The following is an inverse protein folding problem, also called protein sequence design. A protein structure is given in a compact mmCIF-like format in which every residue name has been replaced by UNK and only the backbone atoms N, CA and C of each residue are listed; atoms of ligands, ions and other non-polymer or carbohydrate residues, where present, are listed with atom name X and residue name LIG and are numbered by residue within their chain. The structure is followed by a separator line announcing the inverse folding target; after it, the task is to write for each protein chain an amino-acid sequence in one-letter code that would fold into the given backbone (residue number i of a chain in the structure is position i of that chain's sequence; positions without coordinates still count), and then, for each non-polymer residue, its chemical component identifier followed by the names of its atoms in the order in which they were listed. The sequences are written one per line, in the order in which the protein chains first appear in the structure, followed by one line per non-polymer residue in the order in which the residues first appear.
data_IF_063284755588
#
_entry.id   IF_063284755588
#
_cell.length_a   1.000
_cell.length_b   1.000
_cell.length_c   1.000
_cell.angle_alpha   90.00
_cell.angle_beta   90.00
_cell.angle_gamma   90.00
#
_symmetry.space_group_name_H-M   'P 1'
#
loop_
_entity.id
_entity.type
_entity.pdbx_description
1 polymer ?
#
# COMPACT_ATOMS: atom_id res chain seq x y z
N UNK A 1 -24.72 -20.80 4.78
CA UNK A 1 -25.33 -20.14 3.78
C UNK A 1 -26.18 -19.10 4.47
N UNK A 2 -25.93 -17.54 3.89
CA UNK A 2 -26.40 -16.83 4.36
C UNK A 2 -27.62 -16.01 3.85
N UNK A 3 -28.87 -16.07 4.51
CA UNK A 3 -30.12 -15.04 3.67
C UNK A 3 -30.19 -13.58 4.61
N UNK A 4 -30.70 -12.94 3.46
CA UNK A 4 -30.81 -12.09 3.42
C UNK A 4 -32.20 -11.13 2.53
N UNK A 5 -32.78 -10.54 3.41
CA UNK A 5 -34.33 -10.06 2.88
C UNK A 5 -34.34 -9.08 1.83
N UNK A 6 -34.98 -9.33 1.11
CA UNK A 6 -34.74 -8.32 -0.22
C UNK A 6 -35.36 -6.84 -0.02
N UNK A 7 -36.12 -6.24 1.25
CA UNK A 7 -36.28 -5.05 1.84
C UNK A 7 -35.28 -4.29 2.58
N UNK A 8 -34.43 -5.26 2.72
CA UNK A 8 -33.19 -4.90 3.46
C UNK A 8 -31.94 -4.63 2.42
N UNK A 9 -32.06 -5.30 1.41
CA UNK A 9 -31.58 -4.84 0.93
C UNK A 9 -31.72 -3.92 -0.44
N UNK A 10 -33.30 -3.46 -0.93
CA UNK A 10 -33.40 -2.43 -1.72
C UNK A 10 -33.43 -1.15 -0.95
N UNK A 11 -33.48 -1.21 0.04
CA UNK A 11 -33.56 -0.08 0.96
C UNK A 11 -31.64 0.41 1.11
N UNK A 12 -30.59 -0.26 0.94
CA UNK A 12 -29.41 0.18 1.46
C UNK A 12 -28.50 0.29 0.14
N UNK A 13 -27.43 0.90 0.57
CA UNK A 13 -26.27 0.58 -0.33
C UNK A 13 -25.52 -0.77 -0.64
N UNK A 14 -25.72 -0.87 -1.79
CA UNK A 14 -25.06 -2.60 -1.98
C UNK A 14 -23.65 -2.54 -2.96
N UNK A 15 -22.62 -2.37 -2.30
CA UNK A 15 -21.28 -2.39 -2.97
C UNK A 15 -21.16 -3.72 -3.65
N UNK A 16 -20.93 -4.12 -5.13
CA UNK A 16 -20.37 -4.43 -6.22
C UNK A 16 -19.17 -4.61 -7.06
N UNK A 17 -18.05 -5.48 -6.00
CA UNK A 17 -16.92 -5.54 -6.25
C UNK A 17 -16.94 -6.20 -7.87
N UNK A 18 -17.68 -6.93 -8.78
CA UNK A 18 -17.61 -7.53 -9.72
C UNK A 18 -18.18 -6.77 -10.87
N UNK A 19 -18.77 -5.59 -10.84
CA UNK A 19 -19.36 -4.63 -11.77
C UNK A 19 -18.37 -3.65 -12.55
N UNK A 20 -16.89 -3.72 -12.12
CA UNK A 20 -15.96 -2.74 -12.57
C UNK A 20 -15.15 -3.65 -12.86
N UNK A 21 -14.69 -3.49 -14.02
CA UNK A 21 -13.34 -4.18 -14.80
C UNK A 21 -11.97 -3.80 -14.06
N UNK A 22 -12.13 -2.48 -13.88
CA UNK A 22 -10.52 -2.30 -13.10
C UNK A 22 -10.99 -1.91 -11.40
N UNK A 23 -10.30 -2.29 -10.60
CA UNK A 23 -9.93 -1.74 -9.12
C UNK A 23 -8.55 -1.16 -8.45
N UNK A 24 -8.53 -0.89 -8.07
CA UNK A 24 -7.42 0.56 -7.30
C UNK A 24 -7.16 -0.71 -6.22
N UNK A 25 -5.69 -1.08 -6.09
CA UNK A 25 -5.15 -1.37 -5.52
C UNK A 25 -3.97 -0.04 -4.43
N UNK A 26 -4.22 -0.21 -3.03
CA UNK A 26 -3.86 0.83 -1.85
C UNK A 26 -2.74 0.13 -1.30
N UNK A 27 -1.52 0.66 -1.32
CA UNK A 27 -0.45 0.29 0.24
C UNK A 27 -0.12 1.92 0.81
N UNK A 28 0.29 1.20 2.17
CA UNK A 28 1.10 2.47 2.84
C UNK A 28 2.49 1.18 3.43
N UNK A 29 3.55 2.05 2.71
CA UNK A 29 4.64 1.59 3.23
C UNK A 29 5.43 2.53 4.34
N UNK A 30 6.04 2.34 5.73
CA UNK A 30 6.29 2.75 6.36
C UNK A 30 7.89 2.22 5.92
N UNK A 31 8.73 3.91 6.34
CA UNK A 31 9.98 3.89 6.39
C UNK A 31 10.61 4.27 7.83
N UNK A 32 12.47 4.26 7.71
CA UNK A 32 12.83 4.70 8.57
C UNK A 32 12.38 6.49 8.82
N UNK A 33 12.63 7.42 9.90
CA UNK A 33 13.01 8.41 9.51
C UNK A 33 14.45 9.03 9.56
N UNK A 34 14.75 9.85 8.44
CA UNK A 34 16.06 9.72 8.25
C UNK A 34 16.41 9.16 6.71
N UNK A 35 15.18 8.29 6.26
CA UNK A 35 15.82 7.49 4.76
C UNK A 35 15.64 8.78 3.48
N UNK A 36 16.04 8.40 2.41
CA UNK A 36 15.77 9.56 1.59
C UNK A 36 14.58 9.14 0.49
N UNK A 37 13.30 10.07 0.79
CA UNK A 37 12.03 9.25 0.26
C UNK A 37 12.23 9.65 -0.94
N UNK A 38 13.25 10.42 -1.67
CA UNK A 38 13.18 10.18 -2.95
C UNK A 38 13.77 8.98 -3.39
N UNK A 39 14.78 8.52 -3.04
CA UNK A 39 15.20 6.98 -3.38
C UNK A 39 14.14 6.24 -2.96
N UNK A 40 14.06 6.06 -2.24
CA UNK A 40 11.91 5.03 -1.61
C UNK A 40 11.72 4.98 -3.07
N UNK A 41 10.91 6.30 -3.16
CA UNK A 41 9.89 6.49 -4.29
C UNK A 41 10.55 5.92 -5.59
N UNK A 42 11.70 5.92 -6.22
CA UNK A 42 12.06 5.80 -7.28
C UNK A 42 12.40 4.42 -7.10
N UNK A 43 12.31 3.11 -5.94
CA UNK A 43 12.51 2.04 -5.82
C UNK A 43 11.05 1.66 -6.14
N UNK A 44 10.16 1.99 -5.44
CA UNK A 44 8.94 1.48 -5.69
C UNK A 44 8.23 1.77 -6.86
N UNK A 45 8.56 3.03 -7.90
CA UNK A 45 8.21 2.91 -8.79
C UNK A 45 8.79 2.07 -9.86
N UNK A 46 10.23 1.54 -9.68
CA UNK A 46 10.69 0.62 -10.23
C UNK A 46 9.91 -0.88 -10.45
N UNK A 47 9.43 -1.07 -8.91
CA UNK A 47 8.82 -2.44 -8.91
C UNK A 47 7.56 -2.24 -9.23
N UNK A 48 6.47 -1.24 -9.27
CA UNK A 48 5.57 -0.78 -9.93
C UNK A 48 5.57 -0.89 -11.53
N UNK A 49 6.46 -0.42 -12.17
CA UNK A 49 6.46 -0.07 -13.56
C UNK A 49 6.95 -1.41 -14.02
N UNK A 50 7.95 -2.62 -13.46
CA UNK A 50 7.95 -3.63 -13.46
C UNK A 50 6.75 -4.69 -13.89
N UNK A 51 5.82 -4.77 -13.09
CA UNK A 51 4.60 -5.67 -13.02
C UNK A 51 3.57 -5.12 -13.83
N UNK A 52 3.66 -6.46 -15.19
CA UNK A 52 2.75 -5.86 -16.37
C UNK A 52 1.31 -6.24 -16.08
N UNK A 53 1.11 -6.28 -14.67
CA UNK A 53 -0.91 -6.44 -14.25
C UNK A 53 -1.26 -4.93 -13.93
N UNK A 54 -0.44 -4.28 -13.29
CA UNK A 54 -0.78 -2.91 -13.45
C UNK A 54 -0.43 -1.77 -14.54
N UNK A 55 -1.86 -1.20 -14.22
CA UNK A 55 -2.06 -0.74 -15.58
C UNK A 55 -1.68 0.83 -15.60
N UNK A 56 -1.28 1.48 -16.70
CA UNK A 56 -0.65 2.54 -16.64
C UNK A 56 -1.81 3.67 -16.78
N UNK A 57 -2.78 3.55 -17.08
CA UNK A 57 -3.92 4.79 -17.03
C UNK A 57 -5.31 3.56 -16.05
N UNK A 58 -5.28 4.34 -15.16
CA UNK A 58 -4.68 5.49 -14.33
C UNK A 58 -3.29 5.38 -14.23
N UNK A 59 -2.79 6.80 -13.78
CA UNK A 59 -1.36 6.40 -13.37
C UNK A 59 -1.50 6.24 -12.08
N UNK A 60 -0.42 5.38 -11.67
CA UNK A 60 0.39 5.28 -10.41
C UNK A 60 0.42 6.33 -9.44
N UNK A 61 0.21 6.41 -8.06
CA UNK A 61 0.34 7.82 -7.43
C UNK A 61 1.24 6.94 -6.04
N UNK A 62 2.52 7.59 -6.05
CA UNK A 62 3.61 7.10 -5.40
C UNK A 62 3.64 8.12 -4.51
N UNK A 63 3.57 8.33 -3.22
CA UNK A 63 3.71 10.15 -2.62
C UNK A 63 3.68 9.98 -0.97
N UNK A 64 4.65 10.66 -0.34
CA UNK A 64 4.59 10.68 1.07
C UNK A 64 3.34 11.15 1.80
N UNK A 65 2.58 10.51 1.92
CA UNK A 65 1.37 10.49 2.91
C UNK A 65 1.22 11.34 4.15
N UNK A 66 2.00 10.38 5.40
CA UNK A 66 2.11 11.05 6.65
C UNK A 66 3.69 10.95 7.14
N UNK A 67 3.56 11.52 8.43
CA UNK A 67 4.58 11.59 9.13
C UNK A 67 3.85 10.49 10.97
N UNK A 68 4.55 9.44 10.83
CA UNK A 68 3.59 9.06 11.60
C UNK A 68 4.46 8.95 13.29
N UNK A 69 4.20 8.17 13.67
CA UNK A 69 4.78 7.96 15.71
C UNK A 69 6.45 7.74 15.27
N UNK A 70 6.45 6.82 14.15
CA UNK A 70 7.49 5.97 14.03
C UNK A 70 7.90 5.48 13.10
N UNK A 71 7.61 6.10 11.92
CA UNK A 71 7.70 6.21 10.40
C UNK A 71 7.18 7.09 9.65
N UNK A 72 8.15 7.20 8.43
CA UNK A 72 7.61 8.03 7.67
C UNK A 72 6.35 7.28 6.23
N UNK A 73 5.52 7.17 6.19
CA UNK A 73 4.56 6.58 5.69
C UNK A 73 4.39 7.14 3.70
N UNK A 74 4.86 6.02 2.98
CA UNK A 74 4.69 5.93 1.44
C UNK A 74 3.51 5.76 1.27
N UNK A 75 2.66 7.01 0.59
CA UNK A 75 1.13 6.10 -0.02
C UNK A 75 1.34 5.71 -1.45
N UNK A 76 1.35 4.39 -1.34
CA UNK A 76 1.16 3.44 -3.39
C UNK A 76 -0.17 3.26 -3.84
N UNK A 77 -0.81 3.97 -4.97
CA UNK A 77 -1.79 3.50 -5.43
C UNK A 77 -1.43 3.54 -7.09
N UNK A 78 -2.58 1.86 -7.17
CA UNK A 78 -2.59 1.55 -8.72
C UNK A 78 -3.65 0.80 -9.18
N UNK A 79 -3.52 0.88 -10.25
CA UNK A 79 -4.81 0.60 -10.94
C UNK A 79 -4.75 -0.76 -11.18
N UNK A 80 -5.71 -2.26 -11.11
CA UNK A 80 -5.78 -3.65 -11.98
C UNK A 80 -6.50 -4.05 -12.68
N UNK A 81 -6.63 -4.80 -13.07
CA UNK A 81 -7.92 -5.18 -13.70
C UNK A 81 -7.92 -6.20 -12.39
N UNK A 82 -9.59 -6.20 -12.43
CA UNK A 82 -10.70 -6.90 -10.91
C UNK A 82 -10.35 -8.58 -10.69
N UNK A 83 -9.81 -9.00 -11.43
CA UNK A 83 -9.14 -10.97 -11.17
C UNK A 83 -7.35 -10.84 -11.05
N UNK A 84 -6.88 -9.50 -10.97
CA UNK A 84 -5.41 -9.75 -10.77
C UNK A 84 -5.60 -8.88 -9.63
N UNK A 85 -6.47 -8.36 -9.16
CA UNK A 85 -6.43 -7.88 -7.26
C UNK A 85 -5.62 -8.27 -6.61
N UNK A 86 -6.13 -9.89 -6.01
CA UNK A 86 -5.62 -10.07 -4.84
C UNK A 86 -4.05 -10.31 -5.11
N UNK A 87 -3.90 -10.91 -6.42
CA UNK A 87 -2.25 -11.49 -6.53
C UNK A 87 -1.55 -10.53 -6.46
N UNK A 88 -2.11 -9.14 -7.47
CA UNK A 88 -0.99 -8.22 -7.49
C UNK A 88 -0.55 -7.46 -5.50
N UNK A 89 -1.97 -7.13 -5.28
CA UNK A 89 -1.88 -7.28 -3.55
C UNK A 89 -0.70 -7.29 -2.97
N UNK A 90 -1.06 -8.66 -3.03
CA UNK A 90 0.50 -9.80 -1.85
C UNK A 90 1.61 -9.77 -3.07
N UNK A 91 1.71 -10.54 -3.96
CA UNK A 91 2.88 -10.15 -4.44
C UNK A 91 3.83 -9.18 -4.47
N UNK A 92 3.19 -8.01 -4.50
CA UNK A 92 3.91 -6.54 -4.38
C UNK A 92 4.47 -6.24 -2.53
N UNK A 93 3.48 -6.93 -1.75
CA UNK A 93 4.10 -6.59 -0.51
C UNK A 93 5.50 -7.80 -0.61
N UNK A 94 5.67 -8.66 -1.18
CA UNK A 94 6.80 -9.49 -0.64
C UNK A 94 7.84 -8.79 -1.63
N UNK A 95 7.67 -8.97 -3.04
CA UNK A 95 8.51 -7.87 -4.01
C UNK A 95 8.90 -6.32 -3.07
N UNK A 96 8.32 -5.85 -2.48
CA UNK A 96 8.56 -4.56 -1.65
C UNK A 96 9.57 -5.09 -0.08
N UNK A 97 9.21 -5.99 0.11
CA UNK A 97 10.06 -6.50 1.27
C UNK A 97 11.64 -7.12 1.28
N UNK A 98 11.47 -7.59 -0.27
CA UNK A 98 12.48 -8.49 -0.55
C UNK A 98 13.58 -7.55 -1.18
N UNK A 99 13.05 -6.43 -2.05
CA UNK A 99 13.61 -5.27 -2.87
C UNK A 99 14.25 -4.36 -1.29
N UNK A 100 13.91 -3.71 -0.34
CA UNK A 100 13.86 -2.77 0.36
C UNK A 100 14.99 -3.40 1.29
N UNK A 101 14.55 -4.74 1.52
CA UNK A 101 16.40 -5.61 2.53
C UNK A 101 17.26 -5.41 1.65
N UNK A 102 17.58 -5.87 0.13
CA UNK A 102 18.49 -5.81 -0.49
C UNK A 102 19.35 -4.39 -0.90
N UNK A 103 18.43 -3.80 -0.78
CA UNK A 103 18.64 -2.24 -1.12
C UNK A 103 18.89 -1.48 0.29
N UNK A 104 18.66 -1.78 1.39
CA UNK A 104 18.57 -1.45 3.03
C UNK A 104 18.33 -0.24 3.08
N UNK A 105 17.15 -0.04 2.30
CA UNK A 105 15.71 0.54 2.88
C UNK A 105 15.36 0.08 4.01
N UNK A 106 15.20 0.39 5.41
CA UNK A 106 15.13 0.09 7.29
C UNK A 106 13.02 -0.09 6.97
N UNK A 107 12.45 -0.72 7.39
CA UNK A 107 11.47 -0.31 8.26
C UNK A 107 11.16 -0.79 9.30
N UNK A 108 10.32 0.19 10.03
CA UNK A 108 10.78 1.09 11.74
C UNK A 108 9.72 0.10 12.33
N UNK A 109 10.40 -0.23 13.49
CA UNK A 109 9.96 -0.64 14.73
C UNK A 109 9.59 0.00 15.63
N UNK A 110 8.33 0.09 16.82
CA UNK A 110 8.07 0.98 17.32
C UNK A 110 9.16 1.93 18.55
N UNK A 111 9.32 2.69 18.04
CA UNK A 111 10.76 3.37 18.79
C UNK A 111 9.77 3.92 20.15
N UNK A 112 10.49 4.10 21.19
CA UNK A 112 10.60 4.57 22.72
C UNK A 112 11.37 5.14 23.04
N UNK A 113 11.02 6.69 23.28
CA UNK A 113 12.77 6.87 23.86
C UNK A 113 12.22 7.62 25.49
N UNK A 114 13.15 6.96 26.26
CA UNK A 114 13.48 6.77 27.75
C UNK A 114 14.31 8.14 27.96
N UNK A 115 13.83 8.96 29.02
CA UNK A 115 14.60 9.82 29.57
C UNK A 115 14.74 9.67 31.21
N UNK A 116 16.36 9.22 31.54
CA UNK A 116 16.21 9.23 32.84
C UNK A 116 16.27 10.32 33.22
N UNK A 117 15.97 10.71 34.73
CA UNK A 117 16.03 12.06 35.50
C UNK A 117 17.85 11.49 36.05
N UNK A 118 18.33 12.48 36.30
CA UNK A 118 19.48 12.39 37.00
C UNK A 118 19.27 13.00 38.76
N UNK A 119 19.73 12.06 39.46
CA UNK A 119 19.81 12.06 40.56
C UNK A 119 19.90 13.72 41.77
#
# INVERSE_FOLDING_TARGET
MIYVPNGSLSGNAVTNYSKQDKRRVEWVFGVEYGEDVKRVRAVLQRIINADSRILDTPASLIVLGSLSASSVDIMVRVWVKSADYWSVLYDINEIVYTTFNEEGIGFPFPQLTLHQAKD
#
